data_IF_213472330177
#
_entry.id   IF_213472330177
#
_cell.length_a   1.000
_cell.length_b   1.000
_cell.length_c   1.000
_cell.angle_alpha   90.00
_cell.angle_beta   90.00
_cell.angle_gamma   90.00
#
_symmetry.space_group_name_H-M   'P 1'
#
loop_
_entity.id
_entity.type
_entity.pdbx_description
1 polymer ?
#
# COMPACT_ATOMS: atom_id res chain seq x y z
N UNK A 1 0.60 -10.78 -10.58
CA UNK A 1 -0.49 -10.08 -9.95
C UNK A 1 -0.39 -9.91 -8.37
N UNK A 2 0.19 -10.58 -7.67
CA UNK A 2 0.20 -10.74 -6.06
C UNK A 2 0.52 -9.61 -6.00
N UNK A 3 2.11 -8.98 -6.16
CA UNK A 3 3.17 -7.86 -6.16
C UNK A 3 1.74 -6.56 -6.43
N UNK A 4 1.10 -6.46 -8.00
CA UNK A 4 0.49 -5.78 -8.34
C UNK A 4 -0.72 -5.34 -7.34
N UNK A 5 -1.32 -6.45 -6.16
CA UNK A 5 -2.54 -6.48 -5.74
C UNK A 5 -1.90 -5.45 -4.30
N UNK A 6 -0.73 -5.95 -3.66
CA UNK A 6 -0.22 -5.32 -2.61
C UNK A 6 0.08 -3.49 -3.24
N UNK A 7 0.74 -3.41 -4.26
CA UNK A 7 1.20 -1.93 -4.22
C UNK A 7 -0.31 -1.19 -4.53
N UNK A 8 -1.49 -1.85 -4.87
CA UNK A 8 -2.39 -0.77 -5.39
C UNK A 8 -3.32 -0.75 -3.79
N UNK A 9 -3.24 -1.42 -3.38
CA UNK A 9 -3.34 -1.37 -1.93
C UNK A 9 -2.14 0.14 -0.69
N UNK A 10 -1.03 -0.26 -0.54
CA UNK A 10 -0.35 0.81 -0.47
C UNK A 10 -0.59 2.06 -1.37
N UNK A 11 -1.06 2.29 -3.03
CA UNK A 11 -1.30 3.45 -3.32
C UNK A 11 -2.68 3.97 -2.79
N UNK A 12 -3.80 2.98 -2.78
CA UNK A 12 -4.57 3.60 -2.31
C UNK A 12 -5.08 4.06 -0.88
N UNK A 13 -4.31 3.23 -0.04
CA UNK A 13 -4.35 3.46 1.28
C UNK A 13 -3.16 4.61 2.17
N UNK A 14 -2.46 4.19 1.54
CA UNK A 14 -0.88 4.62 2.35
C UNK A 14 -0.20 3.63 3.59
N UNK A 15 -0.79 2.33 3.85
CA UNK A 15 -0.29 1.52 4.21
C UNK A 15 -0.18 -0.01 3.51
N UNK A 16 0.74 -0.76 4.19
CA UNK A 16 1.25 -2.30 3.56
C UNK A 16 -0.60 -3.36 4.05
N UNK A 17 -1.21 -3.80 3.11
CA UNK A 17 -1.71 -4.55 3.45
C UNK A 17 -1.93 -5.91 5.22
N UNK A 18 -0.42 -6.14 4.84
CA UNK A 18 0.10 -7.79 5.55
C UNK A 18 1.01 -7.53 6.63
N UNK A 19 1.05 -5.85 6.97
CA UNK A 19 2.22 -5.66 8.29
C UNK A 19 2.11 -5.38 9.14
N UNK A 20 2.64 -6.03 10.14
CA UNK A 20 2.26 -6.28 11.20
C UNK A 20 3.43 -5.87 12.30
N UNK A 21 3.33 -5.95 13.45
CA UNK A 21 4.19 -5.91 14.77
C UNK A 21 5.32 -6.51 14.78
N UNK A 22 5.51 -7.38 14.12
CA UNK A 22 6.82 -8.61 14.50
C UNK A 22 6.56 -9.46 12.27
N UNK A 23 7.69 -10.04 12.30
CA UNK A 23 8.34 -10.63 10.68
C UNK A 23 7.42 -11.68 10.42
N UNK A 24 7.10 -12.49 12.06
CA UNK A 24 6.34 -14.10 12.46
C UNK A 24 5.02 -13.59 12.03
N UNK A 25 4.46 -12.42 12.49
CA UNK A 25 2.25 -12.22 12.16
C UNK A 25 2.67 -11.70 10.76
N UNK A 26 3.24 -10.64 10.66
CA UNK A 26 3.38 -10.64 8.83
C UNK A 26 3.39 -11.82 8.10
N UNK A 27 4.15 -12.09 8.24
CA UNK A 27 4.21 -13.44 7.44
C UNK A 27 2.60 -14.60 7.79
N UNK A 28 2.57 -14.70 8.97
CA UNK A 28 1.35 -15.50 9.17
C UNK A 28 -0.17 -14.35 8.31
N UNK A 29 -0.30 -12.79 8.45
CA UNK A 29 -0.97 -12.46 7.58
C UNK A 29 -0.76 -12.78 5.67
N UNK A 30 0.29 -12.98 5.21
CA UNK A 30 0.46 -13.03 3.93
C UNK A 30 0.13 -14.31 3.65
N UNK A 31 0.05 -15.68 4.65
CA UNK A 31 0.14 -16.98 4.58
C UNK A 31 -1.20 -17.40 4.45
N UNK A 32 -1.99 -16.31 4.93
CA UNK A 32 -4.06 -16.41 5.16
C UNK A 32 -4.24 -15.55 4.53
N UNK A 33 -3.79 -14.55 4.16
CA UNK A 33 -4.40 -13.41 3.27
C UNK A 33 -5.37 -13.02 4.02
N UNK A 34 -4.91 -12.36 5.42
CA UNK A 34 -5.65 -11.83 6.11
C UNK A 34 -5.55 -10.41 6.41
N UNK A 35 -6.73 -9.47 5.64
CA UNK A 35 -6.32 -7.80 5.43
C UNK A 35 -8.03 -7.35 5.33
N UNK A 36 -7.92 -6.15 5.72
CA UNK A 36 -8.82 -5.57 5.68
C UNK A 36 -9.13 -4.31 4.80
N UNK A 37 -10.33 -3.45 4.92
CA UNK A 37 -10.07 -2.27 4.39
C UNK A 37 -10.58 -1.36 5.29
N UNK A 38 -9.63 -0.71 6.44
CA UNK A 38 -10.75 0.20 6.99
C UNK A 38 -10.93 1.61 6.82
N UNK A 39 -11.95 2.11 7.44
CA UNK A 39 -12.88 3.27 7.11
C UNK A 39 -11.43 4.59 6.83
N UNK A 40 -10.92 4.62 7.93
CA UNK A 40 -9.59 5.83 8.06
C UNK A 40 -9.24 5.86 6.55
N UNK A 41 -8.55 4.42 6.63
CA UNK A 41 -7.43 4.37 5.01
C UNK A 41 -8.36 4.46 3.53
N UNK A 42 -9.45 3.97 3.39
CA UNK A 42 -10.06 4.04 2.54
C UNK A 42 -11.46 4.49 2.45
N UNK A 43 -11.48 5.30 2.78
CA UNK A 43 -13.24 6.54 3.08
C UNK A 43 -12.34 7.71 1.48
N UNK A 44 -13.48 7.38 0.41
CA UNK A 44 -13.47 8.41 -0.49
C UNK A 44 -13.25 7.20 -1.92
N UNK A 45 -12.51 5.99 -1.56
CA UNK A 45 -12.08 5.21 -2.45
C UNK A 45 -13.28 4.18 -2.73
N UNK A 46 -13.66 4.22 -4.24
CA UNK A 46 -14.70 3.30 -4.88
C UNK A 46 -14.34 2.23 -4.66
N UNK A 47 -15.62 1.40 -4.44
CA UNK A 47 -16.13 0.13 -4.05
C UNK A 47 -14.90 -0.58 -5.14
N UNK A 48 -15.25 -0.23 -6.78
CA UNK A 48 -14.66 -1.08 -7.68
C UNK A 48 -12.83 -1.39 -7.36
N UNK A 49 -12.42 -0.25 -6.60
CA UNK A 49 -10.96 -0.30 -6.58
C UNK A 49 -11.21 -1.19 -5.45
N UNK A 50 -11.51 -1.62 -3.98
CA UNK A 50 -11.78 -2.69 -3.19
C UNK A 50 -11.63 -4.09 -3.59
N UNK A 51 -12.47 -4.08 -4.43
CA UNK A 51 -13.02 -5.51 -5.41
C UNK A 51 -12.03 -5.97 -6.08
N UNK A 52 -11.16 -4.58 -6.91
CA UNK A 52 -9.94 -5.17 -7.86
C UNK A 52 -8.81 -5.50 -7.09
N UNK A 53 -8.26 -4.91 -6.15
CA UNK A 53 -7.78 -5.59 -5.12
C UNK A 53 -7.76 -6.79 -4.23
N UNK A 54 -9.19 -7.24 -4.00
CA UNK A 54 -9.35 -8.26 -3.44
C UNK A 54 -9.10 -9.56 -4.28
N UNK A 55 -9.49 -9.44 -5.67
CA UNK A 55 -9.28 -10.61 -6.71
C UNK A 55 -8.02 -10.28 -7.25
N UNK A 56 -7.09 -9.36 -6.77
CA UNK A 56 -5.46 -9.71 -6.92
C UNK A 56 -4.76 -10.15 -5.63
N UNK A 57 -5.25 -10.04 -4.72
CA UNK A 57 -4.53 -10.54 -3.53
C UNK A 57 -5.55 -11.95 -2.96
N UNK A 58 -5.67 -12.76 -3.84
CA UNK A 58 -6.34 -13.80 -3.65
C UNK A 58 -5.19 -15.28 -3.70
N UNK A 59 -5.32 -15.79 -2.43
CA UNK A 59 -4.43 -16.78 -1.99
C UNK A 59 -4.18 -17.92 -3.03
N UNK A 60 -5.07 -18.57 -3.93
CA UNK A 60 -5.39 -19.83 -4.89
C UNK A 60 -4.63 -18.52 -6.36
N UNK A 61 -3.46 -19.02 -6.58
CA UNK A 61 -3.09 -18.34 -7.58
C UNK A 61 -3.79 -18.75 -9.03
N UNK A 62 -4.61 -19.57 -9.20
CA UNK A 62 -5.77 -20.24 -10.08
C UNK A 62 -7.16 -19.56 -10.29
N UNK A 63 -7.24 -19.02 -9.30
CA UNK A 63 -8.37 -17.59 -8.86
C UNK A 63 -8.51 -16.04 -8.90
N UNK A 64 -6.65 -16.08 -8.96
CA UNK A 64 -6.23 -14.15 -9.19
C UNK A 64 -6.39 -14.19 -10.54
N UNK A 65 -6.72 -12.84 -10.34
CA UNK A 65 -7.14 -12.26 -11.83
C UNK A 65 -5.98 -12.49 -12.55
N UNK A 66 -6.15 -12.46 -14.23
CA UNK A 66 -5.03 -12.64 -15.24
C UNK A 66 -4.58 -11.14 -15.15
N UNK A 67 -3.56 -10.66 -16.05
CA UNK A 67 -3.35 -9.75 -16.50
C UNK A 67 -4.41 -9.25 -17.71
N UNK A 68 -4.89 -9.87 -18.51
CA UNK A 68 -5.92 -9.73 -19.70
C UNK A 68 -7.02 -9.65 -18.57
N UNK A 69 -7.65 -10.35 -17.71
CA UNK A 69 -8.50 -10.05 -17.02
C UNK A 69 -8.81 -8.84 -16.11
N UNK A 70 -7.76 -8.35 -15.95
CA UNK A 70 -7.33 -7.47 -14.67
C UNK A 70 -7.70 -5.61 -15.73
N UNK A 71 -7.28 -5.72 -17.54
CA UNK A 71 -7.14 -4.57 -18.83
C UNK A 71 -8.87 -5.19 -18.74
N UNK A 72 -9.62 -5.93 -18.93
CA UNK A 72 -10.90 -5.91 -18.69
C UNK A 72 -12.10 -5.48 -17.69
N UNK A 73 -10.89 -4.87 -16.56
CA UNK A 73 -11.98 -4.79 -15.46
C UNK A 73 -12.53 -3.33 -15.39
N UNK A 74 -13.80 -3.25 -14.80
CA UNK A 74 -14.16 -2.33 -15.02
C UNK A 74 -13.95 -1.08 -14.12
N UNK A 75 -12.83 -1.65 -12.98
CA UNK A 75 -12.61 -0.10 -12.16
C UNK A 75 -11.18 0.56 -13.11
N UNK A 76 -10.66 -0.70 -14.50
CA UNK A 76 -9.58 0.23 -15.35
C UNK A 76 -10.38 0.41 -16.63
N UNK A 77 -11.67 -0.05 -17.03
CA UNK A 77 -11.59 0.67 -18.46
C UNK A 77 -12.94 1.46 -18.23
N UNK A 78 -13.18 1.85 -16.75
CA UNK A 78 -14.35 2.67 -17.02
C UNK A 78 -13.30 4.45 -16.03
N UNK A 79 -12.30 4.00 -15.43
CA UNK A 79 -12.03 5.46 -14.96
C UNK A 79 -10.88 5.90 -16.05
N UNK A 80 -10.60 5.80 -17.21
CA UNK A 80 -9.98 6.58 -17.87
C UNK A 80 -10.23 7.88 -17.95
N UNK A 81 -10.79 8.34 -17.30
CA UNK A 81 -10.99 9.60 -16.64
C UNK A 81 -10.15 10.06 -15.66
N UNK A 82 -9.02 10.65 -15.40
CA UNK A 82 -7.64 10.91 -14.63
C UNK A 82 -7.99 10.90 -13.25
N UNK A 83 -8.84 10.57 -12.48
CA UNK A 83 -8.70 10.21 -11.06
C UNK A 83 -6.64 10.54 -11.00
N UNK A 84 -6.47 11.92 -10.14
CA UNK A 84 -5.62 12.01 -10.04
C UNK A 84 -5.23 11.35 -7.99
N UNK A 85 -4.51 10.16 -8.18
CA UNK A 85 -4.60 9.38 -7.10
C UNK A 85 -3.30 10.54 -6.55
N UNK A 86 -3.23 11.54 -5.64
CA UNK A 86 -2.87 11.96 -4.86
C UNK A 86 -1.44 11.51 -4.27
N UNK A 87 0.26 11.27 -4.32
CA UNK A 87 1.06 10.97 -3.85
C UNK A 87 1.42 11.01 -2.30
N UNK A 88 0.61 11.36 -1.62
CA UNK A 88 0.80 11.81 -0.31
C UNK A 88 0.33 10.50 0.61
N UNK A 89 -0.47 9.66 0.14
CA UNK A 89 -0.16 8.42 0.72
C UNK A 89 1.05 7.71 0.48
N UNK A 90 1.34 7.28 -0.62
CA UNK A 90 2.57 6.86 -0.82
C UNK A 90 3.68 7.73 -0.14
N UNK A 91 3.83 9.08 -0.07
CA UNK A 91 4.90 9.84 0.80
C UNK A 91 4.76 9.14 2.39
N UNK A 92 3.60 9.54 2.71
CA UNK A 92 3.29 8.68 4.05
C UNK A 92 3.75 7.38 4.46
N UNK A 93 3.42 6.15 3.50
CA UNK A 93 4.13 4.75 3.77
C UNK A 93 5.54 5.00 3.06
N UNK A 94 6.25 6.15 2.70
CA UNK A 94 7.73 5.74 2.66
C UNK A 94 8.38 6.54 3.52
N UNK A 95 7.57 8.13 4.23
CA UNK A 95 7.97 8.34 4.94
C UNK A 95 8.61 7.40 6.68
N UNK A 96 7.58 6.42 6.29
CA UNK A 96 7.56 5.33 7.51
C UNK A 96 8.28 4.52 7.59
N UNK A 97 9.05 4.39 6.28
CA UNK A 97 10.22 3.14 6.68
C UNK A 97 11.59 3.91 6.41
N UNK A 98 11.74 5.21 5.92
CA UNK A 98 12.91 5.87 5.98
C UNK A 98 13.37 5.84 7.02
N UNK A 99 14.59 5.31 7.47
CA UNK A 99 15.21 5.62 8.68
C UNK A 99 16.01 6.98 8.60
N UNK A 100 14.85 7.79 9.94
CA UNK A 100 15.58 9.34 10.16
C UNK A 100 17.12 9.30 10.35
N UNK A 101 17.70 9.77 9.53
CA UNK A 101 18.65 10.06 9.98
C UNK A 101 19.35 11.19 10.56
N UNK A 102 19.02 10.79 12.03
CA UNK A 102 19.57 12.04 12.52
C UNK A 102 20.63 12.85 12.55
N UNK A 103 21.00 13.48 12.13
CA UNK A 103 21.98 15.08 11.71
C UNK A 103 21.36 15.39 12.89
N UNK A 104 22.45 14.86 13.93
CA UNK A 104 23.00 15.58 14.72
C UNK A 104 23.96 17.09 14.69
N UNK A 105 23.15 17.78 14.82
CA UNK A 105 24.05 19.13 14.40
C UNK A 105 25.22 19.11 15.51
N UNK A 106 25.93 19.32 15.00
CA UNK A 106 27.54 19.46 16.09
C UNK A 106 27.33 20.90 16.78
N UNK A 107 27.09 20.70 17.80
CA UNK A 107 27.29 22.02 18.61
C UNK A 107 28.56 21.73 18.78
N UNK A 108 29.34 23.17 18.06
CA UNK A 108 30.48 23.78 17.70
C UNK A 108 30.75 24.20 19.71
N UNK A 109 31.14 23.97 20.79
CA UNK A 109 31.51 24.68 21.49
C UNK A 109 32.92 25.74 21.20
N UNK A 110 32.61 26.87 21.08
CA UNK A 110 33.36 27.86 21.24
C UNK A 110 34.16 28.12 22.64
N UNK A 111 35.23 27.46 22.74
CA UNK A 111 35.96 27.77 23.85
C UNK A 111 36.65 29.42 23.72
N UNK A 112 35.86 30.12 24.41
CA UNK A 112 36.34 31.55 24.67
C UNK A 112 37.43 32.00 25.52
N UNK A 113 38.71 32.37 25.11
CA UNK A 113 39.92 31.85 26.16
C UNK A 113 39.15 33.32 26.98
#
# INVERSE_FOLDING_TARGET
>A
MWSVGVFLYVFLSGVSPFLDDSEEETSANILKGDYCFPEDYFRGISAEAIVFVQKLLVLNPEERLTVDQCLAAPWIVQNLRVSVITTSRLQNFVDRRTPKVNFAVPTSKFYVN
#
